data_IF_832729062477
#
_entry.id   IF_832729062477
#
_cell.length_a   1.000
_cell.length_b   1.000
_cell.length_c   1.000
_cell.angle_alpha   90.00
_cell.angle_beta   90.00
_cell.angle_gamma   90.00
#
_symmetry.space_group_name_H-M   'P 1'
#
loop_
_entity.id
_entity.type
_entity.pdbx_description
1 polymer ?
#
# COMPACT_ATOMS: atom_id res chain seq x y z
N UNK A 1 -16.05 32.35 -20.37
CA UNK A 1 -15.01 32.35 -20.08
C UNK A 1 -14.89 30.81 -19.03
N UNK A 2 -14.57 29.96 -20.31
CA UNK A 2 -14.82 28.54 -20.14
C UNK A 2 -13.10 28.12 -19.65
N UNK A 3 -12.58 27.99 -18.77
CA UNK A 3 -11.07 27.48 -17.89
C UNK A 3 -11.35 26.04 -18.29
N UNK A 4 -10.74 25.18 -18.43
CA UNK A 4 -9.99 23.60 -18.27
C UNK A 4 -10.72 23.48 -16.83
N UNK A 5 -11.98 22.59 -16.23
CA UNK A 5 -12.10 22.30 -15.06
C UNK A 5 -11.11 21.03 -15.11
N UNK A 6 -9.90 21.21 -14.69
CA UNK A 6 -8.81 19.94 -14.66
C UNK A 6 -8.98 19.34 -13.28
N UNK A 7 -9.23 17.91 -13.44
CA UNK A 7 -9.30 17.22 -12.39
C UNK A 7 -8.65 16.53 -12.45
N UNK A 8 -7.96 16.62 -10.77
CA UNK A 8 -6.71 15.75 -10.96
C UNK A 8 -7.21 14.52 -10.06
N UNK A 9 -6.85 13.54 -11.08
CA UNK A 9 -7.03 12.28 -10.26
C UNK A 9 -5.71 11.51 -9.72
N UNK A 10 -6.04 11.69 -8.03
CA UNK A 10 -4.66 11.15 -7.74
C UNK A 10 -5.05 9.60 -7.29
N UNK A 11 -4.02 8.71 -7.77
CA UNK A 11 -4.02 7.60 -7.29
C UNK A 11 -3.51 7.06 -6.14
N UNK A 12 -4.02 5.70 -5.90
CA UNK A 12 -4.15 5.51 -4.38
C UNK A 12 -2.43 4.78 -4.49
N UNK A 13 -2.00 5.41 -2.88
CA UNK A 13 -0.59 5.31 -2.49
C UNK A 13 -0.89 3.88 -1.98
N UNK A 14 0.68 3.07 -2.31
CA UNK A 14 0.76 1.89 -2.65
C UNK A 14 1.65 1.83 -1.83
N UNK A 15 2.48 1.51 -0.05
CA UNK A 15 3.10 1.04 0.62
C UNK A 15 4.13 -0.21 0.30
N UNK A 16 5.25 -0.55 0.51
CA UNK A 16 5.53 -1.86 0.23
C UNK A 16 6.79 -1.71 1.44
N UNK A 17 6.53 -2.79 2.15
CA UNK A 17 7.57 -3.23 3.11
C UNK A 17 8.85 -4.05 2.63
N UNK A 18 9.79 -3.79 3.07
CA UNK A 18 10.91 -4.48 2.48
C UNK A 18 11.70 -4.79 3.62
N UNK A 19 12.56 -5.56 3.38
CA UNK A 19 13.60 -6.23 4.56
C UNK A 19 14.74 -5.30 4.67
N UNK A 20 16.26 -5.44 5.36
CA UNK A 20 17.43 -5.16 4.80
C UNK A 20 18.25 -5.63 3.68
N UNK A 21 17.82 -6.68 3.22
CA UNK A 21 18.27 -7.10 2.30
C UNK A 21 17.46 -6.95 0.84
N UNK A 22 16.31 -6.26 0.74
CA UNK A 22 15.12 -5.91 -0.23
C UNK A 22 14.14 -6.59 -0.34
N UNK A 23 14.39 -7.89 -0.21
CA UNK A 23 13.25 -8.92 0.24
C UNK A 23 11.96 -8.06 0.59
N UNK A 24 10.96 -8.19 -0.12
CA UNK A 24 9.12 -7.96 -0.05
C UNK A 24 8.79 -8.35 0.92
N UNK A 25 8.30 -7.80 2.05
CA UNK A 25 7.80 -8.51 3.11
C UNK A 25 6.01 -8.33 3.18
N UNK A 26 5.81 -7.79 2.55
CA UNK A 26 4.51 -7.14 2.13
C UNK A 26 4.14 -5.85 1.28
N UNK A 27 2.86 -5.53 1.42
CA UNK A 27 1.91 -3.66 1.03
C UNK A 27 0.75 -3.26 1.51
N UNK A 28 1.07 -2.24 1.66
CA UNK A 28 -0.30 -1.98 2.13
C UNK A 28 -0.67 -0.80 0.91
N UNK A 29 -2.54 -1.27 0.60
CA UNK A 29 -2.84 -0.22 -0.16
C UNK A 29 -3.95 0.41 0.68
N UNK A 30 -3.89 2.10 0.60
CA UNK A 30 -4.78 3.26 0.79
C UNK A 30 -5.85 2.77 0.02
N UNK A 31 -6.27 2.72 -1.05
CA UNK A 31 -7.57 2.81 -1.11
C UNK A 31 -8.72 1.77 -0.76
N UNK A 32 -8.06 0.70 -0.62
CA UNK A 32 -8.89 -0.50 -0.16
C UNK A 32 -8.90 -0.27 1.51
N UNK A 33 -7.53 0.39 1.97
CA UNK A 33 -7.42 -0.07 3.68
C UNK A 33 -6.37 -1.45 4.04
N UNK A 34 -5.92 -2.14 3.03
CA UNK A 34 -5.76 -3.39 3.65
C UNK A 34 -4.25 -3.72 2.94
N UNK A 35 -3.54 -4.36 3.99
CA UNK A 35 -2.62 -4.88 4.24
C UNK A 35 -2.38 -6.34 3.85
N UNK A 36 -1.47 -6.47 2.87
CA UNK A 36 -1.28 -8.27 2.25
C UNK A 36 0.17 -8.58 2.59
N UNK A 37 0.63 -9.71 2.64
CA UNK A 37 1.91 -10.14 2.97
C UNK A 37 2.61 -10.15 1.73
N UNK A 38 3.93 -10.85 1.83
CA UNK A 38 4.50 -10.96 0.23
C UNK A 38 3.80 -11.99 -0.73
N UNK A 39 2.97 -12.85 -0.26
CA UNK A 39 2.32 -13.98 -1.24
C UNK A 39 0.75 -13.30 -1.74
N UNK A 40 0.55 -12.36 -1.27
CA UNK A 40 -0.30 -11.39 -1.18
C UNK A 40 -1.77 -11.69 -1.04
N UNK A 41 -1.49 -12.56 0.22
CA UNK A 41 -2.54 -13.32 1.50
C UNK A 41 -2.89 -11.80 1.92
N UNK A 42 -4.09 -11.30 2.49
CA UNK A 42 -5.04 -10.69 3.06
C UNK A 42 -4.63 -10.59 4.39
N UNK A 43 -3.68 -9.70 5.36
CA UNK A 43 -3.62 -9.81 6.86
C UNK A 43 -4.74 -9.08 7.19
N UNK A 44 -5.18 -8.11 6.72
CA UNK A 44 -5.95 -7.34 7.64
C UNK A 44 -6.14 -5.89 6.83
N UNK A 45 -7.21 -5.28 7.39
CA UNK A 45 -7.29 -4.06 7.25
C UNK A 45 -6.73 -2.93 8.26
N UNK A 46 -6.13 -2.32 7.66
CA UNK A 46 -5.31 -0.62 8.30
C UNK A 46 -4.09 -0.83 7.71
N UNK A 47 -3.35 -0.22 8.36
CA UNK A 47 -1.57 -0.04 8.33
C UNK A 47 -1.35 -1.10 9.20
N UNK A 48 -0.54 -2.21 8.43
CA UNK A 48 -0.32 -3.42 9.21
C UNK A 48 1.02 -3.89 8.82
N UNK A 49 1.74 -3.39 7.87
CA UNK A 49 2.95 -3.67 7.66
C UNK A 49 3.94 -3.74 8.77
N UNK A 50 4.12 -2.64 9.77
CA UNK A 50 5.03 -3.25 10.95
C UNK A 50 4.91 -4.53 11.67
N UNK A 51 3.80 -5.20 11.39
CA UNK A 51 3.43 -6.85 12.07
C UNK A 51 4.16 -7.59 11.48
N UNK A 52 4.54 -7.38 10.38
CA UNK A 52 5.40 -8.10 9.03
C UNK A 52 7.15 -8.28 9.27
N UNK A 53 7.17 -7.91 10.00
CA UNK A 53 8.80 -7.33 10.46
C UNK A 53 9.02 -8.86 11.32
N UNK A 54 9.73 -9.65 11.18
CA UNK A 54 10.61 -10.47 12.16
C UNK A 54 9.77 -12.28 12.15
N UNK A 55 8.89 -12.06 11.24
CA UNK A 55 7.99 -13.18 10.39
C UNK A 55 9.03 -14.28 10.36
#
# INVERSE_FOLDING_TARGET
MDGPAAIIMAAPAREVLRDGRGTILGSYDARSNVTRDASGRLVGQGYLLPMLLGR
#
